data_IF_362774320336
#
_entry.id   IF_362774320336
#
_cell.length_a   1.000
_cell.length_b   1.000
_cell.length_c   1.000
_cell.angle_alpha   90.00
_cell.angle_beta   90.00
_cell.angle_gamma   90.00
#
_symmetry.space_group_name_H-M   'P 1'
#
loop_
_entity.id
_entity.type
_entity.pdbx_description
1 polymer ?
#
# COMPACT_ATOMS: atom_id res chain seq x y z
N UNK A 1 -21.04 -16.61 -5.57
CA UNK A 1 -20.20 -15.72 -4.22
C UNK A 1 -19.26 -15.87 -5.90
N UNK A 2 -18.65 -14.63 -6.03
CA UNK A 2 -17.68 -14.19 -7.05
C UNK A 2 -16.52 -13.12 -6.20
N UNK A 3 -15.35 -14.00 -6.76
CA UNK A 3 -13.98 -12.85 -5.81
C UNK A 3 -13.61 -12.08 -7.55
N UNK A 4 -13.19 -11.21 -7.49
CA UNK A 4 -12.80 -10.10 -8.49
C UNK A 4 -11.21 -9.20 -8.15
N UNK A 5 -10.79 -9.29 -9.03
CA UNK A 5 -9.89 -8.27 -8.86
C UNK A 5 -10.19 -6.57 -8.91
N UNK A 6 -9.73 -5.49 -8.88
CA UNK A 6 -9.78 -4.62 -8.98
C UNK A 6 -10.74 -3.44 -8.08
N UNK A 7 -10.51 -3.95 -7.09
CA UNK A 7 -10.25 -2.96 -5.64
C UNK A 7 -9.81 -1.41 -5.41
N UNK A 8 -9.13 -1.07 -5.82
CA UNK A 8 -8.37 0.20 -6.05
C UNK A 8 -8.72 0.97 -7.48
N UNK A 9 -9.53 0.32 -8.29
CA UNK A 9 -10.01 1.08 -9.72
C UNK A 9 -8.87 0.72 -10.90
N UNK A 10 -8.08 -0.44 -10.61
CA UNK A 10 -6.76 -0.03 -11.92
C UNK A 10 -8.05 -0.79 -13.37
N UNK A 11 -7.59 0.20 -14.21
CA UNK A 11 -8.50 -0.39 -15.38
C UNK A 11 -8.46 -1.40 -16.37
N UNK A 12 -7.66 -2.22 -16.03
CA UNK A 12 -7.08 -3.64 -16.64
C UNK A 12 -8.10 -4.78 -15.70
N UNK A 13 -8.81 -4.48 -14.61
CA UNK A 13 -8.84 -5.05 -13.43
C UNK A 13 -10.45 -6.14 -14.26
N UNK A 14 -10.29 -6.91 -13.27
CA UNK A 14 -12.14 -7.70 -13.82
C UNK A 14 -13.16 -6.68 -13.25
N UNK A 15 -13.05 -6.12 -12.26
CA UNK A 15 -14.17 -5.09 -11.76
C UNK A 15 -14.55 -4.18 -12.19
N UNK A 16 -13.56 -3.80 -13.40
CA UNK A 16 -13.40 -2.23 -14.32
C UNK A 16 -14.20 -2.74 -15.46
N UNK A 17 -13.61 -4.02 -15.88
CA UNK A 17 -14.32 -4.13 -17.20
C UNK A 17 -15.98 -4.99 -16.91
N UNK A 18 -16.33 -5.65 -15.66
CA UNK A 18 -17.55 -5.67 -14.98
C UNK A 18 -18.73 -4.75 -15.33
N UNK A 19 -18.04 -3.49 -14.49
CA UNK A 19 -18.46 -2.16 -14.37
C UNK A 19 -18.83 -1.44 -15.78
N UNK A 20 -17.72 -1.65 -16.87
CA UNK A 20 -18.24 -0.98 -17.91
C UNK A 20 -19.24 -1.83 -19.36
N UNK A 21 -19.29 -3.30 -18.57
CA UNK A 21 -19.96 -4.81 -19.19
C UNK A 21 -18.57 -4.87 -20.32
N UNK A 22 -17.55 -4.90 -20.18
CA UNK A 22 -16.52 -5.33 -20.94
C UNK A 22 -16.06 -6.76 -20.90
N UNK A 23 -17.10 -7.26 -19.33
CA UNK A 23 -16.10 -8.49 -19.08
C UNK A 23 -16.91 -10.36 -20.51
N UNK A 24 -15.84 -10.99 -20.90
CA UNK A 24 -16.16 -12.16 -21.36
C UNK A 24 -17.28 -12.63 -20.89
N UNK A 25 -16.84 -13.06 -19.82
CA UNK A 25 -17.74 -14.28 -19.29
C UNK A 25 -18.91 -13.80 -18.18
N UNK A 26 -18.85 -12.80 -17.49
CA UNK A 26 -19.85 -12.24 -16.49
C UNK A 26 -20.38 -10.90 -16.82
N UNK A 27 -22.15 -10.90 -16.56
CA UNK A 27 -22.49 -9.41 -16.87
C UNK A 27 -22.82 -9.19 -15.19
N UNK A 28 -22.98 -8.00 -14.58
CA UNK A 28 -24.17 -7.01 -13.87
C UNK A 28 -25.28 -6.51 -13.95
N UNK A 29 -25.89 -7.26 -13.08
CA UNK A 29 -27.51 -7.24 -13.59
C UNK A 29 -28.08 -6.15 -12.39
N UNK A 30 -29.04 -5.41 -12.36
CA UNK A 30 -29.47 -4.56 -11.20
C UNK A 30 -30.35 -5.56 -10.44
N UNK A 31 -29.51 -4.71 -9.30
CA UNK A 31 -29.59 -5.33 -7.59
C UNK A 31 -28.79 -6.27 -7.43
N UNK A 32 -27.91 -6.81 -8.35
CA UNK A 32 -26.71 -7.50 -7.74
C UNK A 32 -25.83 -6.56 -6.49
N UNK A 33 -24.97 -7.24 -5.79
CA UNK A 33 -24.39 -6.45 -4.69
C UNK A 33 -22.90 -6.42 -5.22
N UNK A 34 -21.97 -5.70 -5.19
CA UNK A 34 -20.93 -5.86 -5.25
C UNK A 34 -20.21 -4.92 -3.86
N UNK A 35 -19.44 -5.64 -3.29
CA UNK A 35 -18.88 -5.40 -1.84
C UNK A 35 -17.67 -5.13 -2.14
N UNK A 36 -17.03 -4.14 -1.55
CA UNK A 36 -14.99 -3.77 -1.90
C UNK A 36 -14.59 -4.05 -0.34
N UNK A 37 -14.06 -5.08 -0.48
CA UNK A 37 -13.36 -5.49 1.01
C UNK A 37 -12.04 -5.29 1.41
N UNK A 38 -11.91 -3.65 0.63
CA UNK A 38 -10.39 -2.93 0.66
C UNK A 38 -10.75 -1.59 0.61
N UNK A 39 -9.61 -1.10 1.72
CA UNK A 39 -9.65 0.28 2.21
C UNK A 39 -9.19 1.07 0.83
N UNK A 40 -9.92 2.45 0.98
CA UNK A 40 -9.26 2.77 -0.23
C UNK A 40 -7.77 3.42 0.30
N UNK A 41 -7.12 3.18 -0.47
CA UNK A 41 -5.68 3.91 -0.83
C UNK A 41 -5.85 5.30 -1.46
N UNK A 42 -4.78 6.30 -0.44
CA UNK A 42 -4.86 7.62 -0.73
C UNK A 42 -4.03 7.74 -2.16
N UNK A 43 -4.76 8.35 -2.89
CA UNK A 43 -4.45 8.60 -4.50
C UNK A 43 -5.31 7.69 -5.33
N UNK A 44 -6.00 7.25 -4.72
CA UNK A 44 -7.38 6.14 -5.55
C UNK A 44 -8.46 6.47 -5.95
N UNK A 45 -8.56 7.52 -4.80
CA UNK A 45 -10.06 7.77 -4.84
C UNK A 45 -11.10 8.26 -6.04
N UNK A 46 -10.23 8.88 -6.95
CA UNK A 46 -10.96 9.23 -8.21
C UNK A 46 -11.34 8.19 -9.21
N UNK A 47 -10.46 7.42 -8.86
CA UNK A 47 -10.35 5.82 -9.86
C UNK A 47 -11.71 4.82 -9.59
N UNK A 48 -11.70 5.06 -8.03
CA UNK A 48 -12.57 4.23 -7.17
C UNK A 48 -14.06 4.87 -7.73
N UNK A 49 -14.34 5.97 -7.32
CA UNK A 49 -15.30 6.64 -7.17
C UNK A 49 -16.12 6.82 -8.96
N UNK A 50 -15.29 6.67 -9.77
CA UNK A 50 -15.58 7.01 -11.09
C UNK A 50 -16.10 5.35 -11.62
N UNK A 51 -15.83 4.62 -10.91
CA UNK A 51 -16.17 2.81 -10.61
C UNK A 51 -17.35 2.27 -10.04
N UNK A 52 -17.57 3.66 -8.78
CA UNK A 52 -18.58 3.29 -8.09
C UNK A 52 -19.73 3.89 -9.02
N UNK A 53 -19.51 4.84 -9.71
CA UNK A 53 -20.63 5.47 -10.63
C UNK A 53 -21.57 4.82 -11.49
N UNK A 54 -20.14 3.86 -12.29
CA UNK A 54 -20.27 2.78 -13.36
C UNK A 54 -21.33 2.08 -13.10
N UNK A 55 -20.90 1.47 -11.50
CA UNK A 55 -22.06 0.40 -10.68
C UNK A 55 -23.50 1.11 -10.64
N UNK A 56 -23.66 2.06 -9.86
CA UNK A 56 -25.05 2.77 -9.72
C UNK A 56 -25.40 2.97 -10.97
N UNK A 57 -24.97 3.36 -12.08
CA UNK A 57 -25.88 3.50 -13.29
C UNK A 57 -26.31 2.07 -13.65
N UNK A 58 -25.38 1.49 -13.06
CA UNK A 58 -26.09 -0.06 -13.83
C UNK A 58 -27.00 -0.53 -12.33
N UNK A 59 -27.60 -0.12 -11.63
CA UNK A 59 -28.49 -0.13 -10.01
C UNK A 59 -27.56 -1.40 -9.77
N UNK A 60 -26.33 -1.38 -9.26
CA UNK A 60 -25.61 -2.61 -8.61
C UNK A 60 -25.21 -1.82 -7.55
N UNK A 61 -25.86 -2.67 -6.21
CA UNK A 61 -25.44 -2.31 -4.69
C UNK A 61 -23.88 -2.49 -4.37
N UNK A 62 -23.35 -1.06 -3.97
CA UNK A 62 -21.99 -1.20 -3.85
C UNK A 62 -21.97 -0.92 -2.21
N UNK A 63 -21.62 -1.88 -2.07
CA UNK A 63 -21.02 -1.79 -0.27
C UNK A 63 -19.14 -1.92 -0.03
N UNK A 64 -19.57 -0.79 0.84
CA UNK A 64 -17.70 -0.74 0.91
C UNK A 64 -17.69 -0.44 2.97
N UNK A 65 -16.57 -0.25 3.19
CA UNK A 65 -16.18 -0.65 4.25
C UNK A 65 -16.97 0.62 5.31
N UNK A 66 -17.41 1.48 4.78
CA UNK A 66 -18.45 3.19 5.17
C UNK A 66 -19.73 2.29 5.47
N UNK A 67 -20.20 1.16 5.06
CA UNK A 67 -21.72 0.84 4.85
C UNK A 67 -21.22 -0.32 6.09
N UNK A 68 -20.54 -1.35 6.18
CA UNK A 68 -20.23 -2.23 7.17
C UNK A 68 -18.92 -2.82 7.25
N UNK A 69 -18.65 -3.51 8.27
CA UNK A 69 -17.13 -4.26 8.72
C UNK A 69 -16.49 -5.00 7.86
N UNK A 70 -16.60 -4.55 6.60
CA UNK A 70 -16.30 -5.94 5.94
C UNK A 70 -14.54 -5.64 5.09
N UNK A 71 -13.97 -5.03 6.02
CA UNK A 71 -12.70 -4.60 5.83
C UNK A 71 -11.95 -5.61 6.79
N UNK A 72 -10.92 -5.92 7.21
CA UNK A 72 -9.29 -6.21 7.83
C UNK A 72 -8.26 -5.55 7.09
N UNK A 73 -7.53 -5.30 8.24
CA UNK A 73 -6.26 -4.50 7.61
C UNK A 73 -4.91 -5.87 7.25
N UNK A 74 -4.50 -5.57 6.46
CA UNK A 74 -3.25 -6.63 6.36
C UNK A 74 -2.32 -5.86 7.41
N UNK A 75 -1.65 -5.23 8.01
CA UNK A 75 -0.84 -4.77 9.02
C UNK A 75 -1.41 -5.24 9.91
N UNK A 76 -0.54 -5.67 10.72
CA UNK A 76 -0.76 -6.29 12.18
C UNK A 76 -1.27 -5.23 13.43
N UNK A 77 -2.17 -5.43 14.26
CA UNK A 77 -1.95 -4.25 15.08
C UNK A 77 -1.37 -4.50 16.35
N UNK A 78 -0.98 -3.46 17.41
CA UNK A 78 -0.20 -3.38 18.09
C UNK A 78 -0.06 -4.78 19.06
N UNK A 79 -1.12 -5.36 19.57
CA UNK A 79 -1.27 -6.68 20.54
C UNK A 79 -0.99 -7.74 19.67
N UNK A 80 -1.58 -8.33 18.16
CA UNK A 80 -0.54 -9.10 17.30
C UNK A 80 0.99 -8.90 17.08
N UNK A 81 2.00 -8.11 16.84
CA UNK A 81 3.04 -7.46 16.95
C UNK A 81 3.49 -8.19 18.42
N UNK A 82 3.12 -8.02 19.66
CA UNK A 82 3.23 -8.52 21.01
C UNK A 82 3.32 -9.98 20.91
N UNK A 83 2.07 -10.50 20.30
CA UNK A 83 1.97 -11.77 20.25
C UNK A 83 3.39 -12.59 19.67
N UNK A 84 3.54 -11.94 18.54
CA UNK A 84 4.33 -12.55 17.88
C UNK A 84 6.01 -12.16 18.23
N UNK A 85 6.37 -11.02 18.76
CA UNK A 85 7.16 -11.19 19.28
C UNK A 85 7.65 -11.65 20.48
N UNK A 86 6.55 -11.97 21.27
CA UNK A 86 6.51 -12.64 22.44
C UNK A 86 7.02 -14.56 22.14
N UNK A 87 6.26 -14.77 21.18
CA UNK A 87 6.74 -16.31 20.38
C UNK A 87 8.10 -16.41 19.50
N UNK A 88 8.28 -15.09 19.17
CA UNK A 88 9.52 -15.55 18.45
C UNK A 88 11.10 -14.86 18.98
N UNK A 89 10.64 -14.31 20.35
CA UNK A 89 12.08 -13.84 20.93
C UNK A 89 13.14 -13.59 20.35
N UNK A 90 12.80 -12.02 19.04
CA UNK A 90 14.16 -12.15 18.43
C UNK A 90 14.94 -11.12 19.20
N UNK A 91 16.05 -11.21 18.86
CA UNK A 91 17.15 -9.85 19.38
C UNK A 91 17.22 -9.10 19.16
N UNK A 92 16.64 -8.55 18.29
CA UNK A 92 16.48 -7.16 17.09
C UNK A 92 15.37 -7.23 16.45
N UNK A 93 14.33 -6.14 16.46
CA UNK A 93 13.72 -5.57 15.51
C UNK A 93 13.55 -4.39 14.81
N UNK A 94 13.45 -4.80 13.56
CA UNK A 94 14.15 -3.37 12.36
C UNK A 94 13.20 -3.53 11.69
N UNK A 95 12.08 -2.06 12.58
CA UNK A 95 11.11 -1.54 11.65
C UNK A 95 11.40 -1.23 10.22
N UNK A 96 10.33 -1.48 9.31
CA UNK A 96 10.64 -1.12 8.43
C UNK A 96 9.14 -0.60 7.32
N UNK A 97 9.11 -0.26 5.79
CA UNK A 97 7.92 0.37 5.29
C UNK A 97 6.74 0.71 6.49
N UNK A 98 7.51 2.27 6.44
CA UNK A 98 6.61 3.01 7.05
C UNK A 98 7.07 4.65 6.93
N UNK A 99 6.27 5.50 7.29
CA UNK A 99 6.65 6.82 7.64
C UNK A 99 7.06 6.79 9.14
N UNK A 100 8.39 8.04 9.36
CA UNK A 100 9.28 8.36 10.57
C UNK A 100 8.21 7.75 11.98
N UNK A 101 6.88 8.17 11.82
CA UNK A 101 5.95 8.23 12.63
C UNK A 101 6.29 6.89 12.88
N UNK A 102 5.92 5.88 12.10
CA UNK A 102 5.19 4.73 12.17
C UNK A 102 6.48 3.83 13.17
N UNK A 103 7.61 3.87 12.18
CA UNK A 103 9.20 3.23 12.40
C UNK A 103 9.53 3.55 14.18
N UNK A 104 8.99 5.25 14.91
CA UNK A 104 9.27 5.71 15.76
C UNK A 104 7.92 4.92 16.69
N UNK A 105 6.42 5.03 16.48
CA UNK A 105 6.27 3.86 17.23
C UNK A 105 5.95 2.98 17.30
N UNK A 106 6.34 2.09 16.55
CA UNK A 106 6.80 0.57 16.60
C UNK A 106 8.36 0.03 17.23
N UNK A 107 9.30 0.81 17.05
CA UNK A 107 10.29 0.85 18.06
C UNK A 107 9.87 0.97 19.40
N UNK A 108 9.17 2.11 19.46
CA UNK A 108 8.69 2.26 20.98
C UNK A 108 8.11 1.09 21.48
N UNK A 109 7.06 0.17 20.98
CA UNK A 109 6.62 -1.08 21.32
C UNK A 109 7.59 -2.37 21.69
N UNK A 110 8.57 -2.10 20.64
CA UNK A 110 9.43 -3.31 21.05
C UNK A 110 10.29 -3.07 22.39
N UNK A 111 10.65 -2.09 22.69
CA UNK A 111 11.68 -1.56 23.65
C UNK A 111 10.63 -1.56 24.62
N UNK A 112 9.43 -0.94 25.19
CA UNK A 112 8.60 -1.42 26.12
C UNK A 112 8.41 -2.93 26.17
N UNK A 113 8.49 -3.89 25.39
CA UNK A 113 8.96 -5.08 25.50
C UNK A 113 10.09 -6.08 25.80
N UNK A 114 11.51 -4.87 26.52
CA UNK A 114 12.16 -4.93 27.02
C UNK A 114 13.36 -5.83 25.39
N UNK A 115 13.26 -5.27 24.21
CA UNK A 115 13.59 -6.28 23.06
C UNK A 115 14.42 -5.06 22.28
N UNK A 116 15.37 -5.37 21.86
CA UNK A 116 16.29 -4.50 20.99
C UNK A 116 15.38 -4.47 19.84
N UNK A 117 16.03 -2.71 19.26
CA UNK A 117 15.10 -2.29 18.23
C UNK A 117 16.32 -1.78 17.13
N UNK A 118 16.34 -1.19 16.37
CA UNK A 118 17.34 -0.61 15.79
C UNK A 118 16.46 -0.05 14.46
N UNK A 119 16.23 1.63 14.33
CA UNK A 119 15.89 2.44 13.18
C UNK A 119 16.70 2.91 12.36
N UNK A 120 16.45 2.34 11.30
CA UNK A 120 17.01 2.44 9.50
C UNK A 120 16.46 3.28 8.80
N UNK A 121 16.94 4.30 7.94
CA UNK A 121 16.56 4.81 7.06
C UNK A 121 16.96 4.10 5.55
N UNK A 122 15.98 5.15 4.43
CA UNK A 122 17.13 4.65 3.25
C UNK A 122 18.74 5.01 2.80
N UNK A 123 19.28 4.11 2.36
CA UNK A 123 20.67 4.52 2.68
C UNK A 123 21.52 4.01 3.65
N UNK A 124 20.60 3.32 4.60
CA UNK A 124 21.63 2.73 5.66
C UNK A 124 22.16 1.41 5.71
N UNK A 125 23.58 1.51 5.80
CA UNK A 125 23.83 -0.13 5.31
C UNK A 125 24.06 -0.82 7.39
N UNK A 126 23.20 -1.92 7.47
CA UNK A 126 23.46 -2.07 8.92
C UNK A 126 23.95 -3.93 8.87
N UNK A 127 25.12 -3.82 9.46
CA UNK A 127 25.25 -5.30 10.57
C UNK A 127 24.62 -6.13 10.78
N UNK A 128 23.75 -7.15 10.48
CA UNK A 128 23.19 -7.74 11.52
C UNK A 128 24.24 -9.15 12.17
N UNK A 129 23.45 -9.40 13.81
CA UNK A 129 24.57 -10.38 14.67
C UNK A 129 23.80 -10.65 15.30
N UNK A 130 24.27 -11.47 16.28
CA UNK A 130 23.30 -12.51 17.34
C UNK A 130 23.02 -11.48 18.56
N UNK A 131 24.02 -10.10 18.44
CA UNK A 131 23.53 -8.79 19.38
C UNK A 131 22.83 -7.81 18.81
N UNK A 132 22.19 -8.00 17.58
CA UNK A 132 21.15 -7.41 17.21
C UNK A 132 21.92 -6.11 15.65
N UNK A 133 21.45 -5.11 15.08
CA UNK A 133 22.17 -4.87 14.20
C UNK A 133 22.60 -2.77 14.67
N UNK A 134 23.61 -2.87 14.04
CA UNK A 134 24.53 -2.33 14.08
C UNK A 134 24.65 -1.24 12.39
N UNK A 135 24.61 0.07 13.01
CA UNK A 135 24.28 0.61 11.14
C UNK A 135 26.22 0.83 10.89
N UNK A 136 26.61 0.56 10.00
CA UNK A 136 28.18 0.21 9.60
C UNK A 136 28.32 1.82 8.50
N UNK A 137 27.58 1.67 7.77
CA UNK A 137 27.81 2.71 6.65
C UNK A 137 26.16 3.47 6.29
N UNK A 138 26.81 4.49 5.10
CA UNK A 138 25.56 5.15 4.70
C UNK A 138 26.02 4.83 3.03
N UNK A 139 24.79 4.65 2.17
CA UNK A 139 25.03 5.27 0.43
C UNK A 139 24.34 5.95 -0.25
N UNK A 140 24.57 7.02 -1.03
CA UNK A 140 23.54 7.46 -1.90
C UNK A 140 22.50 7.04 -2.20
N UNK A 141 21.03 7.52 -1.89
CA UNK A 141 20.17 7.29 -2.12
C UNK A 141 18.95 7.83 -2.70
N UNK A 142 18.20 7.92 -3.61
CA UNK A 142 16.91 8.67 -4.59
C UNK A 142 16.35 8.37 -5.19
N UNK A 143 15.56 9.30 -5.89
CA UNK A 143 14.34 8.66 -6.39
C UNK A 143 15.02 8.79 -8.11
N UNK A 144 14.83 7.46 -9.11
CA UNK A 144 15.13 7.96 -10.47
C UNK A 144 13.72 7.89 -11.64
N UNK A 145 13.86 8.37 -11.94
CA UNK A 145 12.89 8.39 -13.59
C UNK A 145 13.16 7.78 -14.28
N UNK A 146 12.28 7.26 -15.12
CA UNK A 146 12.46 6.47 -16.69
C UNK A 146 12.48 7.68 -17.90
N UNK A 147 13.71 8.28 -18.00
CA UNK A 147 13.50 8.87 -19.36
C UNK A 147 14.20 8.25 -20.86
N UNK A 148 12.86 7.84 -21.52
CA UNK A 148 13.74 6.74 -22.66
C UNK A 148 13.72 5.26 -22.04
N UNK A 149 14.79 4.85 -22.27
CA UNK A 149 15.31 3.79 -21.70
C UNK A 149 16.64 3.81 -20.44
N UNK A 150 16.49 5.43 -20.29
CA UNK A 150 17.88 5.36 -19.21
C UNK A 150 17.00 5.63 -17.74
N UNK A 151 17.78 5.39 -16.93
CA UNK A 151 17.82 5.69 -15.77
C UNK A 151 17.75 7.05 -15.15
N UNK A 152 17.66 8.38 -14.76
CA UNK A 152 17.29 9.26 -14.81
C UNK A 152 17.58 9.99 -13.21
N UNK A 153 18.13 10.51 -12.59
CA UNK A 153 17.59 11.59 -11.16
C UNK A 153 16.52 12.36 -11.57
N UNK A 154 15.30 12.19 -10.48
CA UNK A 154 13.87 12.78 -10.61
C UNK A 154 14.30 14.26 -11.14
N UNK A 155 16.09 15.18 -10.55
CA UNK A 155 15.67 16.59 -11.15
C UNK A 155 16.61 16.83 -12.11
N UNK A 156 16.43 15.72 -13.59
CA UNK A 156 17.01 15.52 -14.36
C UNK A 156 15.87 16.56 -15.63
N UNK A 157 16.42 17.65 -16.19
CA UNK A 157 15.78 18.64 -16.80
C UNK A 157 14.66 17.97 -17.84
N UNK A 158 14.90 16.74 -18.24
CA UNK A 158 14.33 15.89 -19.07
C UNK A 158 12.89 15.87 -18.68
N UNK A 159 13.02 15.60 -17.07
CA UNK A 159 11.71 14.41 -16.65
C UNK A 159 11.34 16.28 -15.92
N UNK A 160 11.73 17.13 -15.65
CA UNK A 160 11.37 18.52 -15.12
C UNK A 160 10.20 19.45 -15.92
N UNK A 161 10.70 18.98 -16.75
CA UNK A 161 10.38 19.63 -18.56
C UNK A 161 8.62 18.81 -18.58
N UNK A 162 8.86 17.85 -19.05
CA UNK A 162 7.50 16.69 -18.96
C UNK A 162 6.43 17.40 -17.54
N UNK A 163 7.10 17.22 -16.46
CA UNK A 163 6.35 17.21 -15.17
C UNK A 163 5.80 18.83 -15.55
N UNK A 164 6.25 20.10 -16.12
CA UNK A 164 5.97 21.22 -16.10
C UNK A 164 4.61 21.06 -17.05
N UNK A 165 5.25 20.50 -18.33
CA UNK A 165 4.20 20.08 -19.76
C UNK A 165 2.17 19.77 -19.25
N UNK A 166 3.11 18.54 -17.96
CA UNK A 166 1.81 18.03 -17.56
C UNK A 166 0.17 18.66 -16.63
N UNK A 167 1.60 19.63 -16.07
CA UNK A 167 0.61 20.82 -14.83
C UNK A 167 0.29 21.79 -15.98
N UNK A 168 0.35 22.17 -17.02
CA UNK A 168 0.07 23.31 -18.21
C UNK A 168 -1.17 23.02 -18.70
#
# INVERSE_FOLDING_TARGET
LILATGSQGEPRAAMARLAKGEHQDLYLEPDDTVVFSSKVIPGNEKKLYRLYDLLSRKKVNVVTEQDAPIHVSGHPCRDELRWMYRALRPACVIPVHGEERHMAGHADLVTDMGLGSARVVNGDVSHLSDSGATLIATVQTGRLGLSGSSLVPLNDRALSERSALADG
#
